data_IF_630859280674
#
_entry.id   IF_630859280674
#
_cell.length_a   1.000
_cell.length_b   1.000
_cell.length_c   1.000
_cell.angle_alpha   90.00
_cell.angle_beta   90.00
_cell.angle_gamma   90.00
#
_symmetry.space_group_name_H-M   'P 1'
#
loop_
_entity.id
_entity.type
_entity.pdbx_description
1 polymer ?
#
# COMPACT_ATOMS: atom_id res chain seq x y z
N UNK A 1 -12.97 -13.62 80.26
CA UNK A 1 -13.02 -12.84 79.07
C UNK A 1 -12.35 -13.14 77.76
N UNK A 2 -12.53 -13.50 77.00
CA UNK A 2 -11.86 -13.93 75.66
C UNK A 2 -12.42 -12.66 74.19
N UNK A 3 -11.54 -12.28 73.44
CA UNK A 3 -12.35 -10.95 72.33
C UNK A 3 -11.42 -12.43 71.49
N UNK A 4 -12.25 -12.31 70.36
CA UNK A 4 -11.99 -13.14 69.37
C UNK A 4 -11.62 -11.96 68.21
N UNK A 5 -10.72 -12.07 67.46
CA UNK A 5 -10.68 -10.63 66.88
C UNK A 5 -11.06 -11.82 65.22
N UNK A 6 -11.85 -10.98 64.74
CA UNK A 6 -12.34 -11.55 63.68
C UNK A 6 -11.36 -10.67 62.31
N UNK A 7 -10.76 -11.26 61.62
CA UNK A 7 -9.72 -10.98 60.39
C UNK A 7 -10.73 -10.96 59.41
N UNK A 8 -11.46 -9.48 58.74
CA UNK A 8 -11.52 -9.87 57.15
C UNK A 8 -11.16 -9.72 56.19
N UNK A 9 -10.88 -10.96 55.76
CA UNK A 9 -10.07 -10.94 53.97
C UNK A 9 -10.53 -9.98 53.15
N UNK A 10 -9.96 -8.90 52.65
CA UNK A 10 -10.62 -8.28 51.54
C UNK A 10 -10.34 -8.98 50.47
N UNK A 11 -10.92 -9.86 49.37
CA UNK A 11 -10.12 -10.54 48.27
C UNK A 11 -10.48 -9.27 47.18
N UNK A 12 -9.31 -8.72 46.58
CA UNK A 12 -8.97 -7.22 45.50
C UNK A 12 -9.50 -8.49 44.12
N UNK A 13 -10.81 -8.67 43.38
CA UNK A 13 -10.52 -9.18 42.38
C UNK A 13 -10.36 -8.46 41.03
N UNK A 14 -9.19 -8.34 40.71
CA UNK A 14 -8.05 -8.13 39.94
C UNK A 14 -9.18 -8.30 38.55
N UNK A 15 -10.37 -7.82 38.36
CA UNK A 15 -10.92 -7.88 36.84
C UNK A 15 -9.99 -7.21 36.02
N UNK A 16 -9.76 -8.15 34.94
CA UNK A 16 -8.93 -8.20 33.54
C UNK A 16 -9.91 -7.60 32.74
N UNK A 17 -9.49 -6.28 33.07
CA UNK A 17 -10.86 -5.61 31.87
C UNK A 17 -10.26 -6.21 30.29
N UNK A 18 -10.85 -7.31 29.74
CA UNK A 18 -10.65 -7.60 28.23
C UNK A 18 -11.45 -7.23 27.37
N UNK A 19 -10.62 -6.46 26.54
CA UNK A 19 -10.26 -5.13 25.81
C UNK A 19 -11.60 -6.14 24.47
N UNK A 20 -12.99 -5.27 24.63
CA UNK A 20 -13.60 -6.32 23.44
C UNK A 20 -12.84 -6.09 22.38
N UNK A 21 -12.83 -6.86 21.62
CA UNK A 21 -12.64 -6.78 20.05
C UNK A 21 -13.68 -5.92 19.23
N UNK A 22 -13.01 -5.00 18.38
CA UNK A 22 -14.05 -3.84 17.47
C UNK A 22 -14.58 -4.95 16.58
N UNK A 23 -16.01 -5.02 16.29
CA UNK A 23 -16.15 -5.33 15.29
C UNK A 23 -15.65 -4.85 13.63
N UNK A 24 -15.47 -5.69 12.90
CA UNK A 24 -14.76 -5.84 12.02
C UNK A 24 -14.71 -4.28 11.07
N UNK A 25 -16.14 -4.43 10.96
CA UNK A 25 -16.68 -3.03 10.27
C UNK A 25 -16.34 -1.74 10.73
N UNK A 26 -15.75 -1.75 11.76
CA UNK A 26 -15.67 -1.13 12.48
C UNK A 26 -13.96 -0.34 12.34
N UNK A 27 -13.00 -1.43 11.74
CA UNK A 27 -11.70 -1.48 11.45
C UNK A 27 -11.78 -0.32 10.60
N UNK A 28 -13.00 -0.30 9.53
CA UNK A 28 -12.59 0.93 8.24
C UNK A 28 -13.53 1.99 8.56
N UNK A 29 -13.93 2.65 9.98
CA UNK A 29 -14.13 3.44 9.97
C UNK A 29 -13.53 4.56 10.07
N UNK A 30 -13.57 6.08 9.44
CA UNK A 30 -12.63 6.99 8.85
C UNK A 30 -12.06 7.28 10.52
N UNK A 31 -13.19 7.43 11.39
CA UNK A 31 -12.16 7.74 13.03
C UNK A 31 -11.33 7.06 12.97
N UNK A 32 -11.62 5.59 13.50
CA UNK A 32 -10.60 4.69 13.33
C UNK A 32 -9.15 4.92 12.81
N UNK A 33 -9.24 5.08 11.56
CA UNK A 33 -8.27 5.22 10.32
C UNK A 33 -7.52 7.11 11.30
N UNK A 34 -8.09 7.54 12.16
CA UNK A 34 -7.77 8.77 12.04
C UNK A 34 -7.20 8.48 13.96
N UNK A 35 -7.56 7.69 14.77
CA UNK A 35 -7.25 7.71 15.42
C UNK A 35 -6.00 6.54 15.93
N UNK A 36 -6.22 5.48 14.64
CA UNK A 36 -5.28 4.42 14.55
C UNK A 36 -5.94 2.96 15.07
N UNK A 37 -5.59 2.15 14.61
CA UNK A 37 -6.26 0.36 14.50
C UNK A 37 -5.55 -0.10 15.53
N UNK A 38 -6.04 -0.52 16.76
CA UNK A 38 -5.77 -1.83 17.20
C UNK A 38 -6.32 -2.87 17.34
N UNK A 39 -5.15 -3.87 17.19
CA UNK A 39 -5.74 -5.47 16.67
C UNK A 39 -4.67 -6.25 17.58
N UNK A 40 -5.29 -7.08 18.49
CA UNK A 40 -4.56 -8.13 19.59
C UNK A 40 -4.41 -9.76 18.52
N UNK A 41 -3.22 -10.31 18.82
CA UNK A 41 -2.80 -11.31 18.22
C UNK A 41 -4.22 -11.96 18.16
N UNK A 42 -4.81 -12.51 18.59
CA UNK A 42 -6.07 -13.33 19.12
C UNK A 42 -7.18 -13.01 18.20
N UNK A 43 -7.48 -11.99 18.06
CA UNK A 43 -8.36 -11.19 16.99
C UNK A 43 -7.32 -11.11 15.35
N UNK A 44 -6.20 -11.14 15.41
CA UNK A 44 -5.67 -11.09 14.09
C UNK A 44 -5.72 -12.64 13.73
N UNK A 45 -5.74 -13.51 14.46
CA UNK A 45 -5.29 -15.01 14.50
C UNK A 45 -7.09 -15.65 13.53
N UNK A 46 -7.76 -14.75 14.02
CA UNK A 46 -9.37 -14.92 13.43
C UNK A 46 -9.30 -14.92 11.52
N UNK A 47 -8.83 -13.47 11.92
CA UNK A 47 -8.65 -12.90 10.18
C UNK A 47 -7.45 -14.03 9.62
N UNK A 48 -6.32 -14.35 10.16
CA UNK A 48 -5.25 -15.46 9.54
C UNK A 48 -6.31 -16.30 8.94
N UNK A 49 -7.02 -17.44 10.09
CA UNK A 49 -7.99 -18.75 9.49
C UNK A 49 -8.41 -17.75 8.18
N UNK A 50 -9.37 -16.86 8.18
CA UNK A 50 -10.32 -16.19 7.14
C UNK A 50 -9.11 -16.29 5.68
N UNK A 51 -8.18 -16.13 5.97
CA UNK A 51 -7.09 -15.50 4.69
C UNK A 51 -7.32 -14.50 4.61
N UNK A 52 -6.67 -13.64 5.49
CA UNK A 52 -7.32 -12.21 5.07
C UNK A 52 -6.54 -11.05 6.06
N UNK A 53 -5.29 -11.93 6.62
CA UNK A 53 -4.58 -11.07 7.26
C UNK A 53 -3.41 -12.05 7.69
N UNK A 54 -2.05 -10.99 7.73
CA UNK A 54 -0.83 -11.36 8.37
C UNK A 54 -0.36 -11.08 9.46
N UNK A 55 -0.06 -11.83 11.12
CA UNK A 55 0.72 -11.10 11.78
C UNK A 55 2.13 -11.54 11.72
N UNK A 56 2.77 -10.13 11.39
CA UNK A 56 4.15 -9.63 11.27
C UNK A 56 4.52 -8.42 12.08
N UNK A 57 5.81 -8.88 12.95
CA UNK A 57 6.33 -7.66 13.92
C UNK A 57 5.32 -6.98 14.81
N UNK A 58 4.47 -7.77 15.41
CA UNK A 58 3.62 -7.52 16.44
C UNK A 58 2.47 -6.51 16.07
N UNK A 59 2.26 -6.74 14.52
CA UNK A 59 1.33 -5.96 13.87
C UNK A 59 0.33 -6.88 12.99
N UNK A 60 -1.05 -7.02 13.15
CA UNK A 60 -2.19 -7.40 12.11
C UNK A 60 -2.08 -6.33 10.88
N UNK A 61 -1.48 -7.09 9.83
CA UNK A 61 -1.87 -6.68 8.58
C UNK A 61 -2.90 -7.23 7.77
N UNK A 62 -3.83 -6.60 7.13
CA UNK A 62 -5.04 -7.50 6.35
C UNK A 62 -4.24 -7.14 4.24
N UNK A 63 -5.00 -8.13 3.86
CA UNK A 63 -5.27 -7.84 2.70
C UNK A 63 -6.51 -8.73 2.52
N UNK A 64 -6.90 -8.27 1.24
CA UNK A 64 -7.28 -8.90 0.32
C UNK A 64 -7.18 -9.53 -1.20
N UNK A 65 -7.89 -10.53 -0.94
CA UNK A 65 -7.24 -11.44 -2.48
C UNK A 65 -8.38 -12.65 -3.19
N UNK A 66 -7.68 -12.70 -4.47
CA UNK A 66 -8.74 -13.59 -5.70
C UNK A 66 -7.73 -14.36 -6.58
N UNK A 67 -7.81 -15.44 -6.90
CA UNK A 67 -7.09 -15.71 -7.91
C UNK A 67 -6.27 -16.50 -7.60
N UNK A 68 -5.72 -16.32 -6.32
CA UNK A 68 -4.89 -17.43 -4.91
C UNK A 68 -4.87 -18.96 -5.41
N UNK A 69 -3.79 -19.68 -5.96
CA UNK A 69 -4.02 -21.11 -5.98
C UNK A 69 -3.55 -21.32 -4.21
N UNK A 70 -3.48 -22.25 -3.75
CA UNK A 70 -3.37 -22.62 -2.36
C UNK A 70 -1.90 -22.54 -2.29
N UNK A 71 -1.01 -23.08 -2.96
CA UNK A 71 0.10 -23.31 -3.99
C UNK A 71 0.77 -23.10 -5.34
N UNK A 72 1.90 -22.77 -5.63
CA UNK A 72 2.64 -23.04 -7.05
C UNK A 72 1.58 -21.58 -7.76
N UNK A 73 1.91 -20.40 -7.05
CA UNK A 73 1.57 -19.06 -8.47
C UNK A 73 2.74 -18.58 -8.77
N UNK A 74 3.01 -18.62 -10.40
CA UNK A 74 4.35 -18.04 -10.53
C UNK A 74 4.48 -16.55 -10.63
N UNK A 75 3.23 -16.26 -10.40
CA UNK A 75 3.47 -14.65 -10.38
C UNK A 75 1.82 -14.04 -9.60
N UNK A 76 2.00 -13.04 -9.07
CA UNK A 76 0.57 -12.57 -8.23
C UNK A 76 0.99 -11.02 -8.42
N UNK A 77 -0.05 -10.13 -8.79
CA UNK A 77 -0.09 -9.10 -8.36
C UNK A 77 -0.29 -8.15 -7.13
N UNK A 78 0.50 -7.40 -6.36
CA UNK A 78 -0.10 -6.78 -4.96
C UNK A 78 -0.01 -5.35 -5.81
N UNK A 79 -1.31 -4.79 -4.90
CA UNK A 79 -1.31 -3.14 -4.63
C UNK A 79 -1.55 -2.53 -3.47
N UNK A 80 -0.83 -1.18 -3.34
CA UNK A 80 -0.47 -0.62 -1.98
C UNK A 80 -1.48 0.63 -2.70
N UNK A 81 -2.61 0.68 -1.59
CA UNK A 81 -3.09 1.98 -1.47
C UNK A 81 -2.45 3.44 -0.71
N UNK A 82 -2.94 4.55 -1.98
CA UNK A 82 -2.45 6.23 -1.54
C UNK A 82 -2.89 6.49 -0.31
N UNK A 83 -2.26 7.40 -0.05
CA UNK A 83 -2.53 8.06 1.58
C UNK A 83 -4.06 8.87 1.68
N UNK A 84 -4.17 7.91 2.72
CA UNK A 84 -5.82 7.79 3.10
C UNK A 84 -6.15 8.79 4.39
N UNK A 85 -5.60 9.85 4.79
CA UNK A 85 -5.17 10.58 5.79
C UNK A 85 -4.88 12.09 5.38
N UNK A 86 -5.35 13.58 5.07
CA UNK A 86 -4.62 14.66 4.66
C UNK A 86 -3.40 15.04 5.86
N UNK A 87 -2.63 15.55 5.29
CA UNK A 87 -1.56 15.95 5.88
C UNK A 87 -1.21 16.37 7.02
N UNK A 88 -1.91 16.53 7.89
CA UNK A 88 -1.62 16.70 9.19
C UNK A 88 -2.39 15.20 10.20
N UNK A 89 -2.88 14.37 9.52
CA UNK A 89 -3.37 13.42 10.31
C UNK A 89 -4.74 13.27 10.73
N UNK A 90 -5.29 14.24 10.95
CA UNK A 90 -6.89 14.52 11.33
C UNK A 90 -7.60 14.71 11.07
N UNK A 91 -7.92 14.24 9.31
CA UNK A 91 -8.77 13.92 8.23
C UNK A 91 -8.74 13.01 7.72
N UNK A 92 -9.43 11.55 7.84
CA UNK A 92 -9.54 10.85 7.36
C UNK A 92 -10.30 10.91 5.62
N UNK A 93 -10.55 10.31 4.61
CA UNK A 93 -10.42 10.52 3.19
C UNK A 93 -12.53 9.77 3.23
N UNK A 94 -13.50 10.59 2.72
CA UNK A 94 -14.65 10.56 2.95
C UNK A 94 -15.08 9.41 2.00
N UNK A 95 -14.28 9.42 1.22
CA UNK A 95 -14.21 8.24 0.21
C UNK A 95 -14.01 6.77 1.15
N UNK A 96 -13.58 6.63 2.12
CA UNK A 96 -13.93 5.34 2.81
C UNK A 96 -14.93 4.82 3.63
N UNK A 97 -16.20 5.95 3.83
CA UNK A 97 -17.00 5.28 4.16
C UNK A 97 -17.99 4.15 3.30
N UNK A 98 -18.39 3.39 3.90
CA UNK A 98 -18.90 2.40 3.35
C UNK A 98 -18.36 1.00 2.55
N UNK A 99 -16.68 1.37 2.71
CA UNK A 99 -15.73 0.88 2.52
C UNK A 99 -15.52 -0.50 3.76
N UNK A 100 -15.46 -2.22 2.81
CA UNK A 100 -15.38 -2.96 3.64
C UNK A 100 -14.76 -4.14 3.00
N UNK A 101 -14.66 -4.92 4.14
CA UNK A 101 -13.91 -6.66 3.19
C UNK A 101 -14.41 -6.84 1.86
N UNK A 102 -15.92 -7.14 1.97
CA UNK A 102 -16.41 -7.51 1.11
C UNK A 102 -16.30 -6.99 -0.28
N UNK A 103 -16.12 -5.36 -0.04
CA UNK A 103 -15.89 -4.74 -1.40
C UNK A 103 -14.60 -4.54 -1.87
N UNK A 104 -13.33 -4.81 -0.91
CA UNK A 104 -11.91 -4.82 -1.50
C UNK A 104 -12.00 -6.20 -2.07
N UNK A 105 -12.35 -7.09 -1.67
CA UNK A 105 -12.25 -9.12 -2.09
C UNK A 105 -12.77 -8.53 -3.42
N UNK A 106 -14.10 -8.02 -3.63
CA UNK A 106 -15.17 -8.23 -5.03
C UNK A 106 -13.89 -7.09 -6.32
N UNK A 107 -13.13 -6.31 -5.65
CA UNK A 107 -12.26 -5.37 -6.26
C UNK A 107 -11.25 -6.18 -6.84
N UNK A 108 -10.50 -7.15 -5.98
CA UNK A 108 -9.57 -8.48 -6.27
C UNK A 108 -10.42 -9.09 -7.25
N UNK A 109 -11.20 -9.56 -6.95
CA UNK A 109 -12.03 -10.88 -7.43
C UNK A 109 -12.49 -10.37 -9.00
N UNK A 110 -12.76 -8.92 -9.41
CA UNK A 110 -12.46 -8.44 -10.68
C UNK A 110 -11.30 -7.94 -11.20
N UNK A 111 -10.13 -7.43 -10.78
CA UNK A 111 -8.87 -7.67 -11.23
C UNK A 111 -7.95 -8.69 -11.65
N UNK A 112 -8.86 -9.87 -10.69
CA UNK A 112 -8.23 -11.38 -11.17
C UNK A 112 -8.52 -12.17 -12.38
N UNK A 113 -9.97 -11.32 -12.67
CA UNK A 113 -10.69 -12.04 -13.72
C UNK A 113 -10.18 -10.85 -14.86
N UNK A 114 -10.26 -10.22 -14.89
CA UNK A 114 -10.04 -9.09 -16.12
C UNK A 114 -8.71 -9.51 -16.39
N UNK A 115 -7.75 -9.96 -15.29
CA UNK A 115 -6.31 -10.03 -16.32
C UNK A 115 -5.82 -11.65 -16.14
N UNK A 116 -6.47 -12.70 -15.61
CA UNK A 116 -6.20 -13.59 -15.59
C UNK A 116 -4.79 -14.71 -14.19
N UNK A 117 -4.52 -13.30 -13.67
CA UNK A 117 -3.51 -13.46 -12.58
C UNK A 117 -4.08 -13.24 -11.05
N UNK A 118 -3.63 -13.99 -10.28
CA UNK A 118 -4.02 -13.44 -8.74
C UNK A 118 -3.80 -12.15 -8.35
N UNK A 119 -4.78 -11.75 -7.75
CA UNK A 119 -4.59 -9.89 -7.15
C UNK A 119 -4.70 -9.93 -5.97
N UNK A 120 -3.79 -9.07 -5.21
CA UNK A 120 -4.01 -9.20 -3.91
C UNK A 120 -3.63 -7.29 -3.32
N UNK A 121 -4.88 -7.17 -3.02
CA UNK A 121 -4.98 -5.81 -2.22
C UNK A 121 -3.97 -5.82 -0.77
N UNK A 122 -2.85 -5.32 -0.31
CA UNK A 122 -2.35 -5.54 0.81
C UNK A 122 -2.64 -4.02 1.75
N UNK A 123 -3.26 -3.75 2.30
CA UNK A 123 -3.71 -2.37 3.11
C UNK A 123 -2.56 -2.13 4.33
N UNK A 124 -1.77 -1.40 3.95
CA UNK A 124 -0.67 -0.33 4.51
C UNK A 124 -0.96 -0.55 6.49
N UNK A 125 0.05 -0.28 6.62
CA UNK A 125 -0.29 -0.05 8.04
C UNK A 125 -1.55 1.13 8.58
N UNK A 126 -2.44 0.76 9.30
CA UNK A 126 -3.66 1.61 10.08
C UNK A 126 -4.63 2.09 8.35
N UNK A 127 -4.71 1.38 7.79
CA UNK A 127 -6.01 1.82 6.31
C UNK A 127 -6.67 0.24 6.59
N UNK A 128 -7.58 0.18 6.03
CA UNK A 128 -8.24 -1.11 5.41
C UNK A 128 -8.25 -1.97 6.46
N UNK A 129 -8.67 -1.69 7.93
CA UNK A 129 -8.52 -3.23 8.74
C UNK A 129 -7.14 -3.18 9.23
N UNK A 130 -6.04 -2.57 9.09
CA UNK A 130 -4.71 -3.18 9.46
C UNK A 130 -5.08 -2.26 10.11
N UNK A 131 -4.10 -2.65 11.83
CA UNK A 131 -3.47 -2.72 12.91
C UNK A 131 -2.04 -1.30 12.18
N UNK A 132 -1.86 -0.34 13.21
CA UNK A 132 -1.14 0.68 12.85
C UNK A 132 -1.70 2.24 13.01
N UNK A 133 -1.00 3.09 13.27
CA UNK A 133 -1.46 4.43 13.01
C UNK A 133 -0.78 4.93 12.02
N UNK A 134 -1.36 5.52 11.08
CA UNK A 134 -1.57 5.34 9.43
C UNK A 134 -0.30 7.04 9.52
N UNK A 135 -0.74 7.71 10.05
CA UNK A 135 -0.19 9.19 10.11
C UNK A 135 1.35 9.11 10.20
N UNK A 136 1.27 8.10 11.63
CA UNK A 136 2.78 8.36 12.48
C UNK A 136 3.79 7.04 11.43
N UNK A 137 3.28 6.15 10.89
CA UNK A 137 4.14 5.20 9.87
C UNK A 137 4.66 5.39 8.40
N UNK A 138 3.49 6.18 7.46
CA UNK A 138 3.48 6.35 6.75
C UNK A 138 4.59 6.56 6.19
N UNK A 139 5.44 6.29 5.02
CA UNK A 139 6.71 6.64 4.60
C UNK A 139 7.66 6.63 5.14
N UNK A 140 7.69 5.78 6.62
CA UNK A 140 8.81 5.39 7.52
C UNK A 140 9.32 3.99 7.40
N UNK A 141 10.70 3.74 7.79
CA UNK A 141 11.01 2.54 7.77
C UNK A 141 10.06 1.22 8.63
N UNK A 142 9.12 1.77 9.19
CA UNK A 142 8.91 1.09 10.01
C UNK A 142 7.49 0.48 9.11
N UNK A 143 6.88 1.40 8.17
CA UNK A 143 5.97 0.83 7.43
C UNK A 143 6.55 -0.38 6.15
N UNK A 144 8.00 0.38 5.78
CA UNK A 144 8.40 -0.20 4.87
C UNK A 144 8.85 -2.03 4.89
N UNK A 145 9.24 -1.61 6.15
CA UNK A 145 9.83 -3.01 7.03
C UNK A 145 8.36 -4.30 7.15
N UNK A 146 7.15 -3.67 7.41
CA UNK A 146 6.21 -4.27 7.77
C UNK A 146 5.80 -4.80 6.20
N UNK A 147 5.29 -3.99 5.26
CA UNK A 147 4.89 -4.18 3.83
C UNK A 147 6.22 -5.50 3.36
N UNK A 148 7.36 -5.52 3.74
CA UNK A 148 8.17 -6.41 3.12
C UNK A 148 7.65 -7.47 3.86
N UNK A 149 7.52 -7.88 5.39
CA UNK A 149 7.19 -8.86 5.72
C UNK A 149 5.61 -9.92 5.54
N UNK A 150 5.29 -8.58 5.13
CA UNK A 150 3.69 -9.20 4.66
C UNK A 150 3.57 -10.35 3.49
N UNK A 151 4.80 -9.45 2.48
CA UNK A 151 4.97 -9.80 1.21
C UNK A 151 5.84 -11.56 1.24
N UNK A 152 6.60 -11.40 2.10
CA UNK A 152 7.58 -12.73 2.43
C UNK A 152 6.25 -13.77 3.17
N UNK A 153 5.66 -13.68 3.65
CA UNK A 153 4.55 -14.37 4.53
C UNK A 153 3.96 -14.80 3.13
N UNK A 154 3.35 -13.88 2.28
CA UNK A 154 2.15 -14.32 1.79
C UNK A 154 2.97 -15.05 0.37
N UNK A 155 3.99 -14.63 0.38
CA UNK A 155 5.21 -15.34 -1.02
C UNK A 155 4.99 -16.81 0.04
N UNK A 156 5.43 -16.90 0.77
CA UNK A 156 5.74 -18.47 1.25
C UNK A 156 4.39 -19.04 1.84
N UNK A 157 3.18 -18.67 1.71
CA UNK A 157 1.84 -18.98 2.27
C UNK A 157 1.40 -19.63 0.77
N UNK A 158 1.52 -18.72 0.32
CA UNK A 158 0.66 -19.50 -1.23
C UNK A 158 1.98 -19.68 -2.38
N UNK A 159 3.40 -19.96 -2.02
CA UNK A 159 4.07 -20.22 -3.57
C UNK A 159 4.24 -19.93 -4.54
N UNK A 160 4.26 -17.74 -3.90
CA UNK A 160 4.74 -17.17 -5.19
C UNK A 160 5.63 -16.87 -5.55
N UNK A 161 6.11 -17.13 -6.67
CA UNK A 161 7.23 -17.05 -7.20
C UNK A 161 8.15 -15.34 -7.09
N UNK A 162 7.39 -14.85 -8.05
CA UNK A 162 7.77 -13.32 -8.79
C UNK A 162 6.39 -12.49 -8.18
N UNK A 163 6.89 -11.64 -8.34
CA UNK A 163 5.84 -10.16 -8.00
C UNK A 163 5.40 -9.23 -9.27
N UNK A 164 4.27 -8.93 -8.87
CA UNK A 164 3.88 -7.53 -10.03
C UNK A 164 3.63 -6.44 -8.68
N UNK A 165 4.18 -5.67 -8.05
CA UNK A 165 4.18 -4.90 -7.56
C UNK A 165 3.16 -3.17 -8.35
N UNK A 166 2.55 -3.04 -7.64
CA UNK A 166 1.56 -1.76 -8.05
C UNK A 166 1.00 -0.65 -6.75
N UNK A 167 1.48 0.89 -6.91
CA UNK A 167 0.67 1.42 -5.82
C UNK A 167 0.40 2.80 -6.28
N UNK A 168 -0.48 3.58 -5.70
CA UNK A 168 -0.68 5.14 -6.30
C UNK A 168 0.06 5.98 -5.13
N UNK A 169 0.13 7.20 -5.44
CA UNK A 169 0.59 8.18 -4.29
C UNK A 169 1.27 7.62 -3.71
N UNK A 170 0.89 7.59 -1.96
CA UNK A 170 2.36 7.31 -1.34
C UNK A 170 2.18 5.50 -0.91
N UNK A 171 1.34 4.85 -1.69
CA UNK A 171 1.39 3.22 -1.95
C UNK A 171 2.70 3.27 -3.09
N UNK A 172 2.51 4.13 -4.14
CA UNK A 172 3.45 4.13 -5.48
C UNK A 172 4.62 4.82 -5.13
N UNK A 173 4.80 5.53 -4.00
CA UNK A 173 6.42 5.61 -3.20
C UNK A 173 7.11 4.66 -2.15
N UNK A 174 5.82 4.19 -2.14
CA UNK A 174 6.57 2.23 -1.38
C UNK A 174 6.91 1.48 -2.10
N UNK A 175 6.11 1.56 -3.03
CA UNK A 175 6.74 0.04 -4.09
C UNK A 175 7.99 0.61 -5.01
N UNK A 176 8.35 2.06 -4.67
CA UNK A 176 9.58 2.45 -4.83
C UNK A 176 10.68 2.07 -4.08
N UNK A 177 9.99 2.02 -2.85
CA UNK A 177 11.44 2.02 -1.73
C UNK A 177 11.06 0.41 -1.83
N UNK A 178 10.31 -0.62 -2.33
CA UNK A 178 10.50 -1.70 -1.98
C UNK A 178 11.35 -2.40 -3.51
N UNK A 179 11.88 -1.83 -4.60
CA UNK A 179 12.24 -1.98 -5.56
C UNK A 179 14.41 -2.05 -4.96
N UNK A 180 14.22 -1.20 -4.08
CA UNK A 180 15.35 -1.53 -3.27
C UNK A 180 16.04 -2.15 -2.12
N UNK A 181 14.59 -2.92 -2.35
CA UNK A 181 14.71 -4.11 -0.98
C UNK A 181 14.27 -5.52 -1.53
N UNK A 182 14.11 -5.46 -2.54
CA UNK A 182 13.68 -7.09 -3.19
C UNK A 182 14.10 -7.59 -4.74
N UNK A 183 14.27 -8.29 -4.84
CA UNK A 183 14.91 -9.12 -5.72
C UNK A 183 14.14 -9.95 -6.92
N UNK A 184 12.58 -10.22 -6.23
CA UNK A 184 11.69 -10.90 -6.84
C UNK A 184 10.31 -9.91 -7.37
N UNK A 185 10.91 -8.98 -7.84
CA UNK A 185 10.17 -8.62 -8.30
C UNK A 185 10.39 -8.32 -9.73
N UNK A 186 8.76 -8.36 -10.63
CA UNK A 186 9.02 -8.93 -11.95
C UNK A 186 8.24 -7.65 -12.51
N UNK A 187 7.67 -6.83 -11.86
CA UNK A 187 6.77 -5.18 -12.46
C UNK A 187 6.92 -4.84 -11.16
N UNK A 188 6.95 -3.21 -11.28
CA UNK A 188 7.33 -2.38 -10.38
C UNK A 188 6.16 -1.15 -11.31
N UNK A 189 4.57 -0.65 -10.79
CA UNK A 189 3.87 0.09 -11.27
C UNK A 189 3.75 1.23 -9.98
N UNK A 190 4.36 2.70 -10.36
CA UNK A 190 4.53 3.63 -9.63
C UNK A 190 3.94 4.84 -10.48
N UNK A 191 2.72 5.41 -9.48
CA UNK A 191 1.33 5.68 -9.84
C UNK A 191 1.55 6.96 -9.11
N UNK A 192 1.85 8.02 -9.86
CA UNK A 192 1.95 9.39 -8.90
C UNK A 192 2.65 9.54 -7.43
N UNK A 193 3.63 8.99 -7.54
CA UNK A 193 4.57 8.67 -6.30
C UNK A 193 5.87 9.59 -6.54
N UNK A 194 5.42 10.07 -4.69
CA UNK A 194 6.54 10.62 -4.40
C UNK A 194 7.98 10.31 -3.94
N UNK A 195 8.49 8.88 -5.29
CA UNK A 195 9.64 8.64 -5.59
C UNK A 195 10.89 8.99 -5.58
N UNK A 196 11.05 10.82 -5.62
CA UNK A 196 12.06 11.31 -5.05
C UNK A 196 11.47 12.34 -4.14
N UNK A 197 11.55 11.67 -2.94
CA UNK A 197 11.12 12.71 -2.06
C UNK A 197 11.37 13.49 -1.32
N UNK A 198 12.97 14.40 -1.19
CA UNK A 198 13.43 15.59 -1.05
C UNK A 198 13.15 16.27 -2.16
N UNK A 199 13.05 15.65 -3.70
CA UNK A 199 12.89 16.89 -4.63
C UNK A 199 11.59 17.20 -4.75
N UNK A 200 10.58 16.11 -4.46
CA UNK A 200 8.87 16.81 -4.34
C UNK A 200 8.65 17.66 -2.97
N UNK A 201 8.95 17.34 -1.86
CA UNK A 201 9.27 18.36 -0.91
C UNK A 201 9.66 19.85 -0.90
N UNK A 202 10.94 19.72 -1.89
CA UNK A 202 11.46 20.89 -1.77
C UNK A 202 10.69 21.77 -3.19
N UNK A 203 10.03 21.06 -4.20
CA UNK A 203 9.15 21.93 -5.46
C UNK A 203 7.88 22.27 -4.46
N UNK A 204 7.00 21.59 -3.47
CA UNK A 204 6.30 22.18 -2.74
C UNK A 204 6.56 23.05 -1.87
N UNK A 205 7.95 23.40 -1.69
CA UNK A 205 8.21 24.55 -0.53
C UNK A 205 8.17 23.64 0.82
N UNK A 206 7.68 22.79 0.67
CA UNK A 206 7.27 22.63 2.33
C UNK A 206 8.85 21.63 3.51
N UNK A 207 9.97 21.60 2.45
CA UNK A 207 11.41 21.83 3.71
C UNK A 207 12.21 23.01 2.98
N UNK A 208 13.08 23.57 3.51
CA UNK A 208 14.28 24.04 3.12
C UNK A 208 15.31 22.92 2.72
N UNK A 209 16.81 23.39 1.42
CA UNK A 209 17.46 22.72 0.80
C UNK A 209 18.13 22.10 1.98
N UNK A 210 18.15 20.74 2.15
CA UNK A 210 19.34 20.41 3.26
C UNK A 210 18.62 19.43 4.92
N UNK A 211 17.58 20.14 4.38
CA UNK A 211 16.62 19.26 5.73
C UNK A 211 16.51 17.82 5.88
N UNK A 212 16.69 17.39 7.29
CA UNK A 212 16.63 16.14 7.53
C UNK A 212 15.09 15.32 6.90
N UNK A 213 15.37 14.22 6.56
CA UNK A 213 13.74 13.44 5.89
C UNK A 213 13.78 12.81 7.25
N UNK A 214 12.46 12.76 7.37
CA UNK A 214 11.45 11.46 8.64
C UNK A 214 10.96 10.63 7.88
N UNK A 215 11.01 10.97 6.47
CA UNK A 215 10.81 9.23 5.49
C UNK A 215 11.66 9.10 4.62
N UNK A 216 11.29 7.77 4.31
CA UNK A 216 12.42 7.00 3.34
C UNK A 216 12.50 7.79 1.85
N UNK A 217 12.99 8.24 1.52
CA UNK A 217 13.23 8.76 -0.61
C UNK A 217 13.70 7.73 -1.51
N UNK A 218 12.99 7.07 -1.87
CA UNK A 218 13.45 5.43 -3.16
C UNK A 218 14.61 6.29 -3.94
N UNK A 219 14.69 7.70 -3.89
CA UNK A 219 15.73 8.14 -5.41
C UNK A 219 16.72 7.94 -4.94
N UNK A 220 17.25 7.93 -3.42
CA UNK A 220 18.14 8.14 -3.03
C UNK A 220 19.24 6.45 -2.73
N UNK A 221 17.97 5.32 -2.89
CA UNK A 221 18.12 4.04 -2.96
C UNK A 221 18.29 3.45 -4.23
N UNK A 222 18.47 4.48 -5.39
CA UNK A 222 18.30 3.42 -6.56
C UNK A 222 19.81 2.70 -6.88
N UNK A 223 21.16 3.21 -6.09
CA UNK A 223 22.00 2.11 -6.37
C UNK A 223 21.78 0.81 -5.68
N UNK A 224 20.62 0.65 -4.39
CA UNK A 224 20.77 -0.43 -3.97
C UNK A 224 19.78 -1.40 -4.72
N UNK A 225 19.22 -0.93 -6.08
CA UNK A 225 18.10 -1.39 -6.75
C UNK A 225 18.63 -2.68 -7.29
N UNK A 226 18.37 -4.46 -6.97
CA UNK A 226 19.16 -5.23 -8.25
C UNK A 226 18.72 -5.43 -9.41
N UNK A 227 19.81 -5.64 -10.33
CA UNK A 227 19.84 -5.39 -11.40
C UNK A 227 19.25 -7.03 -11.70
N UNK A 228 18.22 -6.69 -12.35
CA UNK A 228 17.76 -7.79 -13.31
C UNK A 228 17.07 -7.53 -14.80
N UNK A 229 17.55 -7.96 -15.96
CA UNK A 229 16.93 -7.54 -16.98
C UNK A 229 15.57 -7.71 -17.40
N UNK A 230 15.07 -8.95 -16.42
CA UNK A 230 13.83 -9.11 -16.70
C UNK A 230 12.76 -8.11 -15.83
N UNK A 231 12.69 -7.69 -15.17
CA UNK A 231 12.25 -6.56 -14.32
C UNK A 231 12.06 -5.11 -15.54
N UNK A 232 10.54 -4.89 -15.03
CA UNK A 232 10.13 -4.02 -15.74
C UNK A 232 9.37 -2.96 -14.65
N UNK A 233 9.97 -1.74 -14.81
CA UNK A 233 9.20 -0.19 -13.63
C UNK A 233 8.91 0.16 -14.65
N UNK A 234 7.59 0.96 -14.19
CA UNK A 234 6.49 1.35 -14.89
C UNK A 234 6.40 2.52 -14.28
N UNK A 235 6.86 4.29 -14.74
CA UNK A 235 6.23 5.32 -14.13
C UNK A 235 5.41 6.53 -14.27
N UNK A 236 4.18 6.83 -14.06
CA UNK A 236 2.69 6.76 -14.45
C UNK A 236 2.46 8.16 -13.80
N UNK A 237 2.38 9.32 -14.60
CA UNK A 237 1.56 10.32 -13.79
C UNK A 237 1.39 11.15 -14.65
N UNK A 238 0.15 12.62 -14.72
CA UNK A 238 -0.25 13.18 -15.16
C UNK A 238 1.19 14.73 -14.77
N UNK A 239 1.18 15.07 -16.90
CA UNK A 239 2.11 16.27 -16.70
C UNK A 239 1.53 17.35 -15.59
N UNK A 240 0.24 18.03 -15.75
CA UNK A 240 -0.20 18.76 -15.27
C UNK A 240 -0.68 18.53 -13.75
N UNK A 241 0.03 17.43 -13.08
CA UNK A 241 -0.22 17.16 -11.34
C UNK A 241 0.15 17.98 -10.20
N UNK A 242 -0.37 18.30 -9.93
CA UNK A 242 -0.41 19.77 -8.98
C UNK A 242 0.35 18.98 -7.20
N UNK A 243 -0.38 17.76 -7.02
CA UNK A 243 -0.01 17.21 -5.87
C UNK A 243 1.32 16.97 -5.96
N UNK A 244 1.93 15.81 -6.52
CA UNK A 244 2.99 15.13 -6.58
C UNK A 244 3.87 15.52 -8.20
N UNK A 245 4.51 16.67 -8.06
CA UNK A 245 4.81 17.21 -9.58
C UNK A 245 5.19 16.40 -10.37
N UNK A 246 5.30 16.27 -11.66
CA UNK A 246 5.30 15.08 -12.67
C UNK A 246 6.66 15.28 -12.90
N UNK A 247 7.57 16.31 -12.73
CA UNK A 247 9.12 16.66 -12.74
C UNK A 247 9.66 15.43 -11.70
N UNK A 248 8.94 15.43 -10.63
CA UNK A 248 9.77 14.96 -9.73
C UNK A 248 9.47 13.04 -9.43
N UNK A 249 8.51 12.81 -10.28
CA UNK A 249 8.24 11.61 -10.53
C UNK A 249 9.43 10.84 -12.55
N UNK A 250 9.45 12.08 -13.01
CA UNK A 250 10.41 11.84 -14.59
C UNK A 250 11.63 12.07 -13.44
N UNK A 251 12.15 12.51 -12.26
CA UNK A 251 13.62 12.67 -11.67
C UNK A 251 14.02 10.95 -11.40
N UNK A 252 12.75 10.38 -11.02
CA UNK A 252 13.14 9.12 -10.51
C UNK A 252 13.20 8.21 -11.84
N UNK A 253 12.47 7.93 -12.91
CA UNK A 253 12.64 7.50 -13.72
C UNK A 253 13.79 8.17 -14.63
N UNK A 254 14.60 9.00 -14.79
CA UNK A 254 15.86 9.35 -15.66
C UNK A 254 17.06 8.72 -14.07
N UNK A 255 17.01 8.70 -13.01
CA UNK A 255 17.60 7.70 -12.03
C UNK A 255 17.71 6.06 -12.70
N UNK A 256 16.80 5.93 -12.79
CA UNK A 256 16.29 4.28 -12.49
C UNK A 256 17.56 4.00 -14.45
N UNK A 257 17.32 5.24 -15.26
CA UNK A 257 17.63 4.68 -16.77
C UNK A 257 18.97 4.77 -16.44
N UNK A 258 19.57 6.12 -16.13
CA UNK A 258 21.11 6.14 -15.63
C UNK A 258 21.52 4.77 -15.06
N UNK A 259 21.66 4.34 -14.43
CA UNK A 259 21.75 3.10 -13.13
C UNK A 259 21.17 2.09 -14.56
N UNK A 260 20.81 1.67 -15.64
CA UNK A 260 20.83 0.82 -16.75
C UNK A 260 19.31 0.10 -16.38
N UNK A 261 18.33 0.28 -15.40
CA UNK A 261 17.63 -0.20 -15.46
C UNK A 261 16.14 -0.24 -16.31
N UNK A 262 15.72 -1.45 -16.71
CA UNK A 262 14.38 -1.37 -17.58
C UNK A 262 13.04 -0.34 -16.90
N UNK A 263 12.81 0.81 -17.47
CA UNK A 263 11.81 1.34 -16.92
C UNK A 263 11.24 1.88 -18.01
N UNK A 264 10.13 2.49 -18.18
CA UNK A 264 8.95 3.33 -19.20
C UNK A 264 8.78 4.26 -18.26
N UNK A 265 8.86 6.10 -18.57
CA UNK A 265 7.96 6.60 -18.25
C UNK A 265 6.79 6.95 -18.87
N UNK A 266 5.42 6.87 -18.46
CA UNK A 266 4.12 6.60 -19.04
C UNK A 266 3.53 8.31 -19.15
N UNK A 267 3.62 9.45 -19.54
CA UNK A 267 2.87 10.69 -19.35
C UNK A 267 1.59 10.87 -19.40
N UNK A 268 0.57 10.65 -18.60
CA UNK A 268 -0.78 10.54 -18.78
C UNK A 268 -1.51 11.71 -18.48
N UNK A 269 -2.06 12.64 -19.43
CA UNK A 269 -2.79 13.64 -19.30
C UNK A 269 -4.37 13.13 -19.13
N UNK A 270 -4.71 12.25 -18.58
CA UNK A 270 -6.30 11.55 -18.69
C UNK A 270 -6.68 11.36 -16.92
N UNK A 271 -6.42 12.32 -15.86
CA UNK A 271 -7.10 12.77 -14.94
C UNK A 271 -8.04 13.31 -14.53
N UNK A 272 -8.86 13.05 -13.95
CA UNK A 272 -10.13 14.27 -13.90
C UNK A 272 -10.59 14.90 -12.55
N UNK A 273 -9.93 14.49 -11.88
CA UNK A 273 -9.67 15.22 -10.44
C UNK A 273 -8.87 16.53 -10.31
N UNK A 274 -9.19 17.73 -9.51
CA UNK A 274 -8.85 18.84 -9.18
C UNK A 274 -7.01 18.82 -9.47
N UNK A 275 -6.52 18.30 -8.78
CA UNK A 275 -5.43 17.60 -8.66
C UNK A 275 -4.46 16.97 -9.86
N UNK A 276 -4.96 16.58 -10.67
CA UNK A 276 -4.34 15.99 -11.57
C UNK A 276 -3.54 15.00 -11.08
N UNK A 277 -4.27 14.33 -9.96
CA UNK A 277 -3.74 12.89 -9.31
C UNK A 277 -3.98 11.93 -9.69
N UNK A 278 -5.06 11.17 -9.57
CA UNK A 278 -6.30 10.19 -9.78
C UNK A 278 -5.75 9.04 -10.58
N UNK A 279 -4.83 8.31 -10.85
CA UNK A 279 -4.50 7.44 -12.16
C UNK A 279 -4.16 5.94 -12.02
N UNK A 280 -5.43 5.69 -10.55
CA UNK A 280 -5.65 4.38 -9.63
C UNK A 280 -5.78 2.88 -10.63
N UNK A 281 -6.54 3.57 -11.84
CA UNK A 281 -7.74 2.55 -12.75
C UNK A 281 -7.06 2.34 -13.83
N UNK A 282 -5.53 3.36 -14.13
CA UNK A 282 -4.78 2.94 -15.39
C UNK A 282 -3.42 2.03 -14.93
N UNK A 283 -3.24 2.78 -13.23
CA UNK A 283 -2.23 2.25 -12.68
C UNK A 283 -2.15 -0.17 -12.48
N UNK A 284 -3.68 0.18 -12.35
CA UNK A 284 -4.07 -1.44 -11.88
C UNK A 284 -3.97 -1.97 -13.29
N UNK A 285 -4.53 -1.32 -14.69
CA UNK A 285 -4.68 -1.95 -15.76
C UNK A 285 -2.44 -2.56 -16.29
N UNK A 286 -2.33 -1.16 -16.09
CA UNK A 286 -0.75 -0.80 -15.95
C UNK A 286 -0.39 -2.33 -15.13
N UNK A 287 -0.63 -2.72 -13.85
CA UNK A 287 0.57 -3.74 -13.26
C UNK A 287 -0.55 -5.07 -13.59
N UNK A 288 -1.85 -5.33 -14.24
CA UNK A 288 -2.14 -6.80 -14.88
C UNK A 288 -1.47 -6.46 -15.91
N UNK A 289 -1.49 -5.74 -16.98
CA UNK A 289 -0.99 -6.13 -18.32
C UNK A 289 0.51 -6.49 -18.31
N UNK A 290 1.85 -5.84 -17.06
CA UNK A 290 2.89 -6.28 -16.92
C UNK A 290 3.02 -7.65 -16.22
N UNK A 291 2.18 -8.01 -15.23
CA UNK A 291 2.27 -9.21 -14.59
C UNK A 291 1.83 -10.37 -16.13
N UNK A 292 1.00 -10.45 -17.08
CA UNK A 292 1.31 -11.03 -18.42
C UNK A 292 2.41 -10.69 -19.32
N UNK A 293 3.15 -10.13 -18.69
CA UNK A 293 4.42 -10.46 -19.75
C UNK A 293 4.50 -8.88 -20.95
N UNK A 294 3.70 -8.12 -20.84
CA UNK A 294 3.14 -7.26 -22.47
C UNK A 294 4.29 -6.06 -22.16
N UNK A 295 4.75 -5.67 -23.25
CA UNK A 295 5.50 -5.08 -23.12
C UNK A 295 5.36 -3.46 -22.69
N UNK A 296 6.49 -2.33 -22.80
CA UNK A 296 5.98 -1.41 -22.12
C UNK A 296 5.33 -0.26 -22.77
N UNK A 297 5.64 -0.36 -24.66
CA UNK A 297 4.96 0.07 -26.10
C UNK A 297 2.96 -0.50 -25.74
N UNK A 298 3.19 -1.83 -25.67
CA UNK A 298 2.05 -2.36 -25.06
C UNK A 298 0.81 -1.73 -24.33
N UNK A 299 1.52 -1.75 -22.90
CA UNK A 299 0.94 -0.58 -22.01
C UNK A 299 0.84 0.24 -22.31
N UNK A 300 1.74 1.27 -22.74
CA UNK A 300 1.57 2.49 -22.70
C UNK A 300 0.72 2.71 -23.75
N UNK A 301 0.30 1.94 -25.02
CA UNK A 301 -0.58 2.51 -26.14
C UNK A 301 -1.80 2.00 -25.33
N UNK A 302 -1.92 0.91 -24.48
CA UNK A 302 -3.36 -0.09 -23.73
C UNK A 302 -3.99 1.26 -22.90
N UNK A 303 -3.27 2.29 -21.89
CA UNK A 303 -3.57 3.29 -21.20
C UNK A 303 -3.97 4.11 -21.38
N UNK A 304 -3.63 4.54 -22.97
CA UNK A 304 -3.92 5.42 -23.89
C UNK A 304 -5.33 6.02 -24.26
N UNK A 305 -5.44 4.24 -24.98
CA UNK A 305 -6.63 3.86 -25.17
C UNK A 305 -7.93 4.01 -24.56
N UNK A 306 -7.91 3.63 -23.37
CA UNK A 306 -8.72 3.38 -22.06
C UNK A 306 -9.77 4.86 -21.83
N UNK A 307 -10.92 4.79 -22.00
CA UNK A 307 -11.98 5.75 -21.38
C UNK A 307 -11.00 6.32 -19.93
N UNK A 308 -11.50 7.89 -20.14
CA UNK A 308 -11.59 8.48 -18.53
C UNK A 308 -12.00 7.59 -17.99
N UNK A 309 -11.66 7.06 -16.75
CA UNK A 309 -12.80 6.83 -15.62
C UNK A 309 -13.80 7.54 -15.35
N UNK A 310 -14.96 6.84 -15.20
CA UNK A 310 -16.12 8.26 -14.98
C UNK A 310 -15.44 9.15 -13.33
N UNK A 311 -16.18 10.22 -13.02
CA UNK A 311 -16.19 10.90 -11.71
C UNK A 311 -16.98 10.13 -10.99
N UNK A 312 -15.41 9.67 -9.70
CA UNK A 312 -15.89 8.39 -8.58
C UNK A 312 -16.88 9.42 -7.96
N UNK A 313 -18.03 8.74 -8.02
CA UNK A 313 -19.44 9.11 -7.33
C UNK A 313 -18.69 9.56 -5.56
N UNK A 314 -18.68 10.80 -5.29
CA UNK A 314 -18.47 11.11 -3.76
C UNK A 314 -19.77 10.87 -3.29
N UNK A 315 -19.95 9.36 -3.10
CA UNK A 315 -21.10 9.79 -1.75
C UNK A 315 -20.93 10.39 -0.44
#
# INVERSE_FOLDING_TARGET
MTAARIAVVVLLLAGTAQAQSRPEAALFDPDAVVAGIAIDKRQCAAFERAETAVWVEGYCLRYYAAGLAQRANPIATLWLNGDILGPKGDNADKRQKGIGPATMTAQMESLSRRFGVPAIFLARPGTYGSAGKHHAMRGRKIEADLVAAVIDALKSRYGIREWALGGHSGGGTLVGEMLARRDDLRCAVISSGAVAYRAYLEARGLIKPGATLTRFDPYVSLDRVPKDPARRVFVIGDPRETNVPFATQKLYYDGLIARGHAATLIPLARTTDARHHDLVDFAETALGLCANGASGDVIAQALRALPNPPPRVTN
#
